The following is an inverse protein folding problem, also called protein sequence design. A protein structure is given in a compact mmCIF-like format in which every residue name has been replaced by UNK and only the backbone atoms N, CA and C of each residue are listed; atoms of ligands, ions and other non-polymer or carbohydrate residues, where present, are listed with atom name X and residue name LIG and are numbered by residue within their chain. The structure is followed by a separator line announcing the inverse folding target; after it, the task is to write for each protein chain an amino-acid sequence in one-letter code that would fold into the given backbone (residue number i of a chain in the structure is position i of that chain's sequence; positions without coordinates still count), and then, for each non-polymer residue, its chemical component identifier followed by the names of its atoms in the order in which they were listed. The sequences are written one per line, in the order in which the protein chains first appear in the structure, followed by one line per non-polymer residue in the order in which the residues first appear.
data_IF_076153742626
#
_entry.id   IF_076153742626
#
_cell.length_a   1.000
_cell.length_b   1.000
_cell.length_c   1.000
_cell.angle_alpha   90.00
_cell.angle_beta   90.00
_cell.angle_gamma   90.00
#
_symmetry.space_group_name_H-M   'P 1'
#
loop_
_entity.id
_entity.type
_entity.pdbx_description
1 polymer ?
#
# COMPACT_ATOMS: atom_id res chain seq x y z
N UNK A 1 6.14 9.16 4.71
CA UNK A 1 6.42 7.68 4.79
C UNK A 1 6.87 7.37 3.77
N UNK A 2 7.83 6.48 3.18
CA UNK A 2 7.72 5.95 1.92
C UNK A 2 6.60 4.89 1.81
N UNK A 3 6.02 4.59 0.46
CA UNK A 3 5.14 3.25 0.90
C UNK A 3 5.76 2.20 0.32
N UNK A 4 6.54 1.41 1.54
CA UNK A 4 7.22 0.43 1.75
C UNK A 4 6.15 -0.73 1.95
N UNK A 5 6.07 -1.73 0.72
CA UNK A 5 5.27 -2.74 1.06
C UNK A 5 5.02 -3.70 2.42
N UNK A 6 6.27 -4.05 3.16
CA UNK A 6 6.91 -4.30 3.94
C UNK A 6 5.87 -4.17 5.25
N UNK A 7 6.15 -2.60 5.49
CA UNK A 7 5.40 -1.96 6.63
C UNK A 7 3.62 -2.19 5.79
N UNK A 8 3.36 -1.90 5.05
CA UNK A 8 1.89 -2.33 4.38
C UNK A 8 1.25 -3.69 4.57
N UNK A 9 2.42 -4.45 4.38
CA UNK A 9 1.85 -6.05 4.58
C UNK A 9 1.36 -6.17 6.15
N UNK A 10 2.24 -5.81 6.60
CA UNK A 10 2.06 -5.81 8.50
C UNK A 10 0.70 -5.14 8.71
N UNK A 11 0.32 -4.12 8.49
CA UNK A 11 -0.64 -3.55 8.30
C UNK A 11 -2.13 -4.14 7.97
N UNK A 12 -2.07 -4.73 6.53
CA UNK A 12 -2.77 -5.85 6.96
C UNK A 12 -3.32 -7.10 7.19
N UNK A 13 -2.00 -7.63 7.77
CA UNK A 13 -2.06 -8.65 8.57
C UNK A 13 -2.58 -8.05 10.18
N UNK A 14 -2.45 -7.06 10.74
CA UNK A 14 -3.75 -6.58 11.94
C UNK A 14 -4.19 -6.51 11.57
N UNK A 15 -4.94 -6.02 10.46
CA UNK A 15 -6.24 -5.90 10.29
C UNK A 15 -7.14 -7.23 9.77
N UNK A 16 -6.35 -7.85 9.23
CA UNK A 16 -7.01 -9.55 9.28
C UNK A 16 -7.47 -9.83 10.39
N UNK A 17 -6.26 -9.57 11.15
CA UNK A 17 -6.33 -10.38 13.42
C UNK A 17 -7.27 -9.59 13.89
N UNK A 18 -7.63 -7.89 13.78
CA UNK A 18 -8.28 -7.60 14.42
C UNK A 18 -9.78 -8.08 14.00
N UNK A 19 -10.08 -8.45 12.83
CA UNK A 19 -11.65 -8.60 12.05
C UNK A 19 -11.77 -10.16 12.60
N UNK A 20 -10.63 -11.26 13.67
CA UNK A 20 -11.00 -12.18 14.13
C UNK A 20 -10.52 -13.32 12.95
N UNK A 21 -9.37 -13.13 11.69
CA UNK A 21 -9.23 -14.34 11.06
C UNK A 21 -7.56 -14.52 11.59
N UNK A 22 -7.45 -16.14 12.05
CA UNK A 22 -6.62 -16.73 12.00
C UNK A 22 -5.50 -16.37 10.70
N UNK A 23 -4.46 -15.25 10.93
CA UNK A 23 -3.02 -15.13 10.03
C UNK A 23 -1.89 -16.65 10.26
N UNK A 24 -2.03 -17.47 10.87
CA UNK A 24 -1.13 -18.08 10.87
C UNK A 24 -1.16 -19.52 10.96
N UNK A 25 -0.46 -20.59 10.41
CA UNK A 25 -1.00 -21.83 10.32
C UNK A 25 0.30 -23.00 9.54
N UNK A 26 0.41 -23.58 9.44
CA UNK A 26 1.34 -24.69 8.43
C UNK A 26 1.18 -24.61 7.21
N UNK A 27 -0.14 -24.25 6.74
CA UNK A 27 -0.32 -23.97 5.36
C UNK A 27 -0.93 -22.83 5.02
N UNK A 28 -0.87 -21.64 6.10
CA UNK A 28 -1.36 -20.49 5.90
C UNK A 28 -0.38 -19.62 5.04
N UNK A 29 -1.26 -19.13 3.73
CA UNK A 29 -0.85 -18.46 2.67
C UNK A 29 -0.72 -17.02 2.75
N UNK A 30 -1.40 -16.83 3.78
CA UNK A 30 -2.00 -15.15 4.13
C UNK A 30 -0.54 -14.14 4.02
N UNK A 31 0.74 -14.70 4.53
CA UNK A 31 1.97 -14.06 4.73
C UNK A 31 2.37 -13.23 2.60
N UNK A 32 2.44 -14.60 2.35
CA UNK A 32 2.86 -14.09 1.11
C UNK A 32 1.59 -13.33 -0.38
N UNK A 33 -0.05 -13.97 0.59
CA UNK A 33 -0.74 -13.25 0.05
C UNK A 33 -1.07 -11.62 0.25
N UNK A 34 -0.66 -11.29 1.38
CA UNK A 34 -1.08 -9.54 1.50
C UNK A 34 0.23 -9.00 1.20
N UNK A 35 1.04 -10.14 0.84
CA UNK A 35 2.76 -9.23 0.51
C UNK A 35 2.22 -9.13 -1.14
N UNK A 36 1.71 -9.86 -1.59
CA UNK A 36 1.08 -9.64 -3.19
C UNK A 36 0.24 -8.28 -3.27
N UNK A 37 -0.81 -8.30 -1.97
CA UNK A 37 -1.89 -7.34 -2.45
C UNK A 37 -0.79 -5.87 -1.95
N UNK A 38 -0.24 -5.92 -0.66
CA UNK A 38 0.70 -4.71 -0.44
C UNK A 38 1.30 -4.07 -1.62
N UNK A 39 2.39 -5.22 -2.42
CA UNK A 39 2.85 -5.15 -3.69
C UNK A 39 1.92 -4.48 -4.65
N UNK A 40 1.17 -4.76 -4.80
CA UNK A 40 0.17 -3.97 -5.85
C UNK A 40 -0.58 -2.96 -5.28
N UNK A 41 -0.71 -2.43 -4.33
CA UNK A 41 -1.14 -1.17 -3.91
C UNK A 41 -0.30 0.06 -3.99
N UNK A 42 1.10 -0.37 -3.28
CA UNK A 42 2.37 0.00 -3.60
C UNK A 42 2.37 0.86 -5.43
N UNK A 43 2.46 0.04 -5.97
CA UNK A 43 2.63 -0.11 -7.68
C UNK A 43 1.16 0.90 -8.11
N UNK A 44 0.02 0.82 -7.51
CA UNK A 44 -1.56 1.43 -8.26
C UNK A 44 -0.72 3.14 -7.40
N UNK A 45 -0.88 3.36 -6.25
CA UNK A 45 -0.38 4.44 -5.71
C UNK A 45 0.67 5.22 -6.65
N UNK A 46 1.70 4.72 -6.29
CA UNK A 46 2.66 5.41 -7.32
C UNK A 46 2.64 5.52 -8.66
N UNK A 47 1.77 4.07 -9.46
CA UNK A 47 1.48 4.83 -10.76
C UNK A 47 0.27 5.80 -10.99
N UNK A 48 0.04 6.20 -9.69
CA UNK A 48 -1.36 7.36 -9.96
C UNK A 48 -1.26 8.72 -9.14
N UNK A 49 -0.32 8.65 -8.67
CA UNK A 49 0.54 9.82 -7.48
C UNK A 49 0.42 10.98 -8.46
N UNK A 50 -0.23 11.92 -7.97
CA UNK A 50 -0.62 13.17 -8.65
C UNK A 50 -0.40 14.38 -7.29
N UNK A 51 1.07 15.61 -7.80
CA UNK A 51 1.09 16.57 -7.42
C UNK A 51 -0.06 17.46 -7.54
N UNK A 52 -0.85 18.26 -6.88
CA UNK A 52 -1.49 19.35 -7.59
C UNK A 52 -0.93 20.58 -6.64
N UNK A 53 -1.04 21.85 -7.93
CA UNK A 53 -0.13 22.91 -7.38
C UNK A 53 -1.02 23.92 -7.49
N UNK A 54 -1.53 24.15 -6.54
CA UNK A 54 -2.91 25.18 -6.45
C UNK A 54 -2.61 26.51 -6.56
N UNK A 55 -1.34 27.65 -6.72
CA UNK A 55 -1.18 28.95 -6.53
C UNK A 55 0.28 28.76 -7.24
N UNK A 56 0.77 30.29 -7.71
CA UNK A 56 2.53 30.24 -8.49
C UNK A 56 2.16 30.08 -9.38
N UNK A 57 3.43 30.37 -10.29
CA UNK A 57 3.45 30.31 -11.59
C UNK A 57 3.74 28.88 -12.42
N UNK A 58 3.94 27.59 -11.14
CA UNK A 58 3.86 27.00 -11.49
C UNK A 58 2.11 25.76 -11.18
N UNK A 59 1.18 26.59 -11.24
CA UNK A 59 0.22 25.92 -11.24
C UNK A 59 -0.36 24.59 -11.90
N UNK A 60 -0.53 23.91 -11.26
CA UNK A 60 -1.01 22.54 -12.26
C UNK A 60 -0.97 21.24 -11.37
N UNK A 61 -1.37 20.13 -12.28
CA UNK A 61 -1.35 18.83 -12.00
C UNK A 61 0.18 18.19 -12.54
N UNK A 62 1.04 17.38 -12.06
CA UNK A 62 2.05 16.97 -11.88
C UNK A 62 1.92 15.63 -11.55
N UNK A 63 2.47 14.49 -12.72
CA UNK A 63 2.55 13.01 -12.17
C UNK A 63 3.71 12.85 -11.55
N UNK A 64 4.29 12.02 -10.68
CA UNK A 64 4.84 11.83 -9.65
C UNK A 64 5.71 10.33 -10.28
N UNK A 65 6.81 11.02 -10.22
CA UNK A 65 8.20 9.17 -11.66
C UNK A 65 9.07 9.14 -10.26
#
# INVERSE_FOLDING_TARGET
MALEVDATKQELIQELQARGFVTEGEFSQNSPLMEAIAAAMVTVIKRDAEVIINTGSSNGTYKVT
#
